data_IF_820162465744
#
_entry.id   IF_820162465744
#
_cell.length_a   1.000
_cell.length_b   1.000
_cell.length_c   1.000
_cell.angle_alpha   90.00
_cell.angle_beta   90.00
_cell.angle_gamma   90.00
#
_symmetry.space_group_name_H-M   'P 1'
#
loop_
_entity.id
_entity.type
_entity.pdbx_description
1 polymer ?
#
# COMPACT_ATOMS: atom_id res chain seq x y z
N UNK A 1 17.41 3.65 -0.86
CA UNK A 1 17.12 5.17 0.19
C UNK A 1 15.90 4.83 0.28
N UNK A 2 15.78 5.54 0.88
CA UNK A 2 14.05 6.05 1.58
C UNK A 2 13.40 7.37 0.90
N UNK A 3 12.16 7.29 0.65
CA UNK A 3 11.37 8.25 -0.06
C UNK A 3 11.36 9.08 0.81
N UNK A 4 10.96 10.82 -0.02
CA UNK A 4 10.99 11.99 0.83
C UNK A 4 9.41 11.96 1.45
N UNK A 5 9.49 12.21 2.61
CA UNK A 5 7.93 12.01 3.44
C UNK A 5 6.95 13.35 2.93
N UNK A 6 7.25 14.44 2.10
CA UNK A 6 6.51 15.45 1.30
C UNK A 6 7.10 15.01 0.07
N UNK A 7 6.06 14.81 -0.95
CA UNK A 7 6.33 15.19 -2.77
C UNK A 7 5.42 16.45 -2.41
N UNK A 8 6.33 17.43 -3.55
CA UNK A 8 5.49 18.60 -4.24
C UNK A 8 4.53 18.37 -5.16
N UNK A 9 3.08 18.43 -5.65
CA UNK A 9 2.72 18.14 -6.39
C UNK A 9 3.27 19.62 -8.32
N UNK A 10 3.12 18.95 -9.60
CA UNK A 10 4.05 19.60 -10.41
C UNK A 10 3.28 20.37 -10.51
N UNK A 11 1.99 20.47 -10.52
CA UNK A 11 1.09 21.77 -10.95
C UNK A 11 1.60 22.86 -9.72
N UNK A 12 1.96 22.78 -8.67
CA UNK A 12 1.96 23.95 -7.65
C UNK A 12 0.67 24.14 -6.65
N UNK A 13 -0.42 22.92 -7.03
CA UNK A 13 -0.90 22.57 -6.11
C UNK A 13 -1.19 22.59 -4.48
N UNK A 14 0.27 22.18 -4.12
CA UNK A 14 0.17 21.72 -2.81
C UNK A 14 1.50 20.43 -2.84
N UNK A 15 1.37 20.02 -1.28
CA UNK A 15 1.90 19.01 -0.99
C UNK A 15 1.11 17.79 -0.92
N UNK A 16 1.85 16.32 -0.70
CA UNK A 16 1.08 15.64 -0.63
C UNK A 16 2.15 14.56 0.30
N UNK A 17 1.71 13.86 1.72
CA UNK A 17 2.25 13.21 2.51
C UNK A 17 2.62 11.44 2.16
N UNK A 18 3.85 11.40 2.01
CA UNK A 18 4.10 9.80 1.35
C UNK A 18 3.89 8.51 2.02
N UNK A 19 2.72 8.50 2.70
CA UNK A 19 2.20 7.42 3.58
C UNK A 19 2.34 5.87 3.08
N UNK A 20 2.11 5.90 2.12
CA UNK A 20 1.89 4.67 1.14
C UNK A 20 2.88 4.46 -0.21
N UNK A 21 4.18 3.84 -0.25
CA UNK A 21 4.92 3.77 -1.81
C UNK A 21 4.51 2.48 -2.64
N UNK A 22 4.01 2.63 -3.52
CA UNK A 22 3.58 1.65 -4.76
C UNK A 22 4.57 1.50 -5.76
N UNK A 23 4.68 0.15 -6.18
CA UNK A 23 5.13 0.02 -7.77
C UNK A 23 4.29 -0.90 -7.98
N UNK A 24 3.84 -0.64 -9.74
CA UNK A 24 3.40 -1.56 -10.35
C UNK A 24 4.59 -2.07 -11.27
N UNK A 25 4.26 -3.31 -11.65
CA UNK A 25 5.16 -3.92 -12.33
C UNK A 25 4.63 -3.64 -13.51
N UNK A 26 5.17 -3.40 -14.76
CA UNK A 26 4.91 -3.59 -16.17
C UNK A 26 5.64 -4.57 -16.97
N UNK A 27 6.63 -4.76 -16.36
CA UNK A 27 7.32 -6.06 -17.70
C UNK A 27 7.45 -7.06 -16.57
N UNK A 28 7.39 -8.47 -17.66
CA UNK A 28 7.34 -9.74 -16.99
C UNK A 28 8.56 -9.92 -16.43
N UNK A 29 8.46 -11.30 -15.35
CA UNK A 29 9.74 -10.89 -14.59
C UNK A 29 11.04 -11.81 -15.41
N UNK A 30 10.21 -13.05 -16.18
CA UNK A 30 11.42 -13.19 -17.11
C UNK A 30 12.16 -12.26 -18.18
N UNK A 31 11.67 -11.43 -18.68
CA UNK A 31 11.95 -10.57 -19.38
C UNK A 31 13.25 -9.79 -19.08
N UNK A 32 13.19 -9.64 -17.69
CA UNK A 32 15.24 -9.15 -17.74
C UNK A 32 15.73 -10.02 -16.63
N UNK A 33 16.51 -9.84 -16.20
CA UNK A 33 17.78 -10.22 -15.13
C UNK A 33 18.05 -9.62 -13.90
N UNK A 34 18.53 -9.99 -12.79
CA UNK A 34 18.18 -8.97 -11.77
C UNK A 34 16.81 -8.04 -11.57
N UNK A 35 17.07 -6.55 -11.05
CA UNK A 35 15.40 -5.58 -11.30
C UNK A 35 14.82 -5.71 -10.07
N UNK A 36 15.03 -6.83 -9.06
CA UNK A 36 14.67 -7.05 -8.50
C UNK A 36 14.43 -5.37 -6.91
N UNK A 37 12.95 -5.30 -6.61
CA UNK A 37 12.74 -4.74 -5.60
C UNK A 37 13.01 -5.30 -4.21
N UNK A 38 13.86 -4.71 -3.57
CA UNK A 38 14.60 -5.20 -2.23
C UNK A 38 13.90 -4.52 -1.30
N UNK A 39 13.21 -4.61 0.12
CA UNK A 39 12.27 -3.90 0.56
C UNK A 39 13.21 -4.41 2.04
N UNK A 40 13.86 -3.25 3.07
CA UNK A 40 14.00 -3.77 4.34
C UNK A 40 13.41 -4.02 5.19
N UNK A 41 12.96 -5.48 5.86
CA UNK A 41 12.56 -5.70 6.99
C UNK A 41 13.18 -5.93 8.33
N UNK A 42 12.38 -5.96 9.61
CA UNK A 42 13.18 -6.19 10.85
C UNK A 42 13.82 -7.92 10.46
N UNK A 43 13.34 -8.78 10.16
CA UNK A 43 13.77 -9.83 9.67
C UNK A 43 14.52 -9.83 8.89
N UNK A 44 14.78 -9.04 7.65
CA UNK A 44 16.07 -9.08 6.98
C UNK A 44 15.17 -8.68 5.18
N UNK A 45 16.21 -7.68 4.18
CA UNK A 45 15.37 -7.61 3.25
C UNK A 45 14.72 -8.89 2.42
N UNK A 46 13.59 -8.17 1.91
CA UNK A 46 12.56 -9.21 0.86
C UNK A 46 12.95 -9.02 -0.46
N UNK A 47 12.98 -9.51 -1.64
CA UNK A 47 13.27 -8.84 -2.79
C UNK A 47 11.84 -9.58 -3.29
N UNK A 48 11.48 -8.47 -4.59
CA UNK A 48 10.17 -8.54 -5.60
C UNK A 48 10.57 -8.53 -6.48
N UNK A 49 9.94 -9.28 -7.36
CA UNK A 49 9.83 -9.18 -9.27
C UNK A 49 8.48 -10.28 -9.54
N UNK A 50 7.76 -9.08 -9.40
CA UNK A 50 5.77 -9.76 -9.63
C UNK A 50 5.68 -9.95 -10.80
N UNK A 51 4.87 -10.59 -11.55
CA UNK A 51 3.96 -10.54 -13.11
C UNK A 51 3.62 -9.10 -12.92
N UNK A 52 3.71 -8.83 -14.55
CA UNK A 52 2.88 -7.64 -15.02
C UNK A 52 1.69 -7.53 -14.96
N UNK A 53 1.27 -6.46 -14.06
CA UNK A 53 -0.03 -5.90 -13.43
C UNK A 53 -0.19 -5.90 -12.20
N UNK A 54 1.06 -6.99 -11.89
CA UNK A 54 1.19 -7.04 -10.44
C UNK A 54 1.43 -5.58 -9.55
N UNK A 55 1.03 -5.25 -8.21
CA UNK A 55 0.97 -4.00 -7.72
C UNK A 55 1.83 -4.42 -6.48
N UNK A 56 3.19 -4.08 -5.87
CA UNK A 56 3.25 -3.92 -4.53
C UNK A 56 2.99 -2.45 -3.45
N UNK A 57 2.02 -2.87 -2.71
CA UNK A 57 1.93 -1.66 -1.68
C UNK A 57 2.77 -1.82 -0.47
N UNK A 58 3.72 -0.47 0.02
CA UNK A 58 4.75 -0.78 1.41
C UNK A 58 4.47 0.71 2.32
N UNK A 59 4.91 0.38 3.51
CA UNK A 59 4.94 1.99 3.83
C UNK A 59 5.85 2.64 3.33
N UNK A 60 5.52 4.26 2.85
CA UNK A 60 6.34 5.05 2.74
C UNK A 60 7.72 5.55 3.26
N UNK A 61 7.88 5.11 4.55
CA UNK A 61 9.14 5.22 5.18
C UNK A 61 10.02 4.25 5.57
N UNK A 62 9.91 3.37 4.28
CA UNK A 62 10.57 1.62 4.33
C UNK A 62 11.87 1.97 3.47
N UNK A 63 12.77 1.67 4.09
CA UNK A 63 14.25 1.34 3.39
C UNK A 63 14.14 0.44 2.12
N UNK A 64 14.05 0.88 0.73
CA UNK A 64 14.22 0.26 -0.31
C UNK A 64 15.18 0.25 -1.53
N UNK A 65 15.53 -0.57 -2.50
CA UNK A 65 16.25 -0.34 -3.72
C UNK A 65 15.86 -1.03 -4.59
N UNK A 66 16.22 -0.51 -5.77
CA UNK A 66 15.87 -1.87 -7.15
C UNK A 66 17.74 -2.38 -7.49
N UNK A 67 17.37 -3.34 -7.33
CA UNK A 67 19.19 -4.15 -7.79
C UNK A 67 18.79 -4.31 -9.41
N UNK A 68 20.57 -3.86 -9.73
CA UNK A 68 20.75 -3.44 -11.02
C UNK A 68 19.76 -4.61 -12.30
N UNK A 69 19.41 -4.40 -13.64
CA UNK A 69 19.19 -4.77 -14.28
C UNK A 69 20.29 -5.12 -15.13
N UNK A 70 20.75 -6.53 -15.62
CA UNK A 70 22.34 -7.10 -16.32
C UNK A 70 21.33 -7.07 -17.27
N UNK A 71 20.06 -8.04 -17.74
CA UNK A 71 19.87 -8.33 -19.18
C UNK A 71 18.60 -7.20 -19.03
N UNK A 72 18.16 -7.00 -20.38
CA UNK A 72 16.56 -6.64 -20.36
C UNK A 72 16.18 -5.47 -20.32
N UNK A 73 14.81 -5.37 -20.36
CA UNK A 73 14.62 -4.24 -19.42
C UNK A 73 13.24 -3.97 -18.48
N UNK A 74 12.91 -3.20 -17.15
CA UNK A 74 12.54 -3.56 -16.35
C UNK A 74 11.27 -1.91 -16.36
N UNK A 75 10.49 -2.16 -16.89
CA UNK A 75 9.52 -1.25 -16.70
C UNK A 75 8.47 -0.94 -15.32
N UNK A 76 8.39 0.01 -14.86
CA UNK A 76 7.55 -0.12 -13.73
C UNK A 76 6.68 1.47 -13.34
N UNK A 77 5.63 1.51 -13.11
CA UNK A 77 5.07 2.40 -12.45
C UNK A 77 5.13 2.73 -11.09
N UNK A 78 5.68 3.71 -10.49
CA UNK A 78 6.04 4.48 -8.55
C UNK A 78 5.10 5.42 -8.63
N UNK A 79 4.17 5.34 -7.22
CA UNK A 79 3.62 6.54 -7.09
C UNK A 79 3.87 6.55 -5.56
N UNK A 80 3.25 7.71 -5.32
CA UNK A 80 2.88 7.88 -3.41
C UNK A 80 1.22 7.95 -3.44
N UNK A 81 0.82 7.30 -2.14
CA UNK A 81 -0.61 7.65 -1.70
C UNK A 81 -0.49 8.56 -0.61
N UNK A 82 -1.06 9.78 -0.12
CA UNK A 82 -1.49 10.18 1.16
C UNK A 82 -2.61 9.61 1.53
N UNK A 83 -2.80 9.11 2.69
CA UNK A 83 -3.96 8.01 3.15
C UNK A 83 -4.25 8.74 4.08
N UNK A 84 -6.19 8.69 4.13
CA UNK A 84 -6.87 9.52 4.91
C UNK A 84 -6.33 9.05 6.17
N UNK A 85 -6.05 8.08 6.51
CA UNK A 85 -5.36 7.34 8.13
C UNK A 85 -3.73 7.34 7.95
N UNK A 86 -3.69 8.44 9.12
CA UNK A 86 -2.20 8.42 8.42
C UNK A 86 -1.33 7.69 9.56
N UNK A 87 -1.19 6.91 10.48
CA UNK A 87 -0.36 5.95 11.00
C UNK A 87 -1.14 4.13 10.80
N UNK A 88 -0.09 3.92 10.61
CA UNK A 88 0.28 2.68 9.84
C UNK A 88 -0.57 1.30 10.20
N UNK A 89 -0.91 1.57 11.75
CA UNK A 89 -1.08 0.66 12.22
C UNK A 89 -2.74 0.78 12.56
N UNK A 90 -3.00 2.15 12.73
CA UNK A 90 -4.34 2.39 12.54
C UNK A 90 -5.32 1.97 11.31
N UNK A 91 -4.49 2.17 10.02
CA UNK A 91 -4.67 1.75 8.75
C UNK A 91 -4.65 0.28 8.86
N UNK A 92 -3.70 -1.08 9.17
CA UNK A 92 -3.77 -2.23 9.86
C UNK A 92 -4.78 -2.52 10.40
N UNK A 93 -5.09 -1.79 11.61
CA UNK A 93 -6.56 -2.49 12.19
C UNK A 93 -8.12 -1.80 11.46
N UNK A 94 -8.08 -1.47 10.57
CA UNK A 94 -9.50 -0.57 9.93
C UNK A 94 -9.31 -1.84 8.77
N UNK A 95 -8.24 -1.88 8.48
CA UNK A 95 -8.46 -2.73 6.97
C UNK A 95 -8.45 -4.63 7.39
N UNK A 96 -7.83 -4.71 8.68
CA UNK A 96 -7.92 -6.33 9.15
C UNK A 96 -9.78 -6.27 9.48
N UNK A 97 -10.46 -5.06 9.88
CA UNK A 97 -11.94 -4.82 10.30
C UNK A 97 -12.74 -5.07 9.41
N UNK A 98 -12.61 -4.56 8.12
CA UNK A 98 -13.21 -4.91 7.04
C UNK A 98 -13.19 -5.99 6.25
N UNK A 99 -12.35 -6.81 6.32
CA UNK A 99 -12.26 -8.02 5.76
C UNK A 99 -12.73 -9.12 6.80
N UNK A 100 -13.21 -8.96 8.17
CA UNK A 100 -14.14 -9.53 9.03
C UNK A 100 -14.95 -9.17 8.48
N UNK A 101 -15.36 -8.03 8.33
CA UNK A 101 -16.67 -7.57 8.48
C UNK A 101 -17.78 -7.76 6.41
N UNK A 102 -16.31 -7.92 5.73
CA UNK A 102 -16.72 -8.56 4.73
C UNK A 102 -16.96 -9.75 4.42
N UNK A 103 -16.45 -10.59 5.22
CA UNK A 103 -16.29 -12.51 5.56
C UNK A 103 -17.70 -12.29 6.38
N UNK A 104 -18.40 -11.38 7.36
CA UNK A 104 -19.58 -12.16 8.00
C UNK A 104 -20.44 -11.59 7.47
N UNK A 105 -20.49 -10.32 6.24
CA UNK A 105 -21.87 -9.83 5.49
C UNK A 105 -21.57 -11.11 4.47
N UNK A 106 -20.86 -11.85 3.91
CA UNK A 106 -21.18 -13.12 3.20
C UNK A 106 -22.06 -14.27 3.73
N UNK A 107 -21.64 -14.39 5.52
CA UNK A 107 -22.29 -15.98 5.90
C UNK A 107 -23.37 -15.19 6.41
N UNK A 108 -23.82 -13.97 7.02
CA UNK A 108 -25.05 -13.81 7.60
C UNK A 108 -25.95 -12.87 7.37
N UNK A 109 -25.27 -12.52 5.81
CA UNK A 109 -26.05 -11.52 5.16
C UNK A 109 -26.20 -10.16 5.77
N UNK A 110 -26.33 -9.11 4.70
CA UNK A 110 -25.89 -7.53 5.04
C UNK A 110 -26.75 -7.13 6.01
N UNK A 111 -28.48 -7.77 6.13
CA UNK A 111 -29.21 -6.90 7.00
C UNK A 111 -29.06 -7.17 8.67
N UNK A 112 -27.94 -8.31 8.95
CA UNK A 112 -27.73 -8.79 9.92
C UNK A 112 -27.65 -7.53 11.40
N UNK A 113 -28.07 -7.20 12.25
CA UNK A 113 -28.18 -6.17 12.95
C UNK A 113 -26.78 -6.30 13.61
N UNK A 114 -25.92 -6.98 14.55
CA UNK A 114 -24.53 -7.26 14.74
C UNK A 114 -23.39 -6.40 13.06
N UNK A 115 -23.76 -6.58 12.20
CA UNK A 115 -22.98 -6.35 11.14
C UNK A 115 -23.13 -5.04 10.72
N UNK A 116 -24.19 -4.81 11.05
CA UNK A 116 -24.74 -2.90 11.27
C UNK A 116 -24.15 -2.50 12.17
N UNK A 117 -24.20 -2.73 13.44
CA UNK A 117 -23.56 -2.23 14.42
C UNK A 117 -21.90 -2.49 14.42
N UNK A 118 -21.09 -3.45 13.74
CA UNK A 118 -20.11 -3.05 13.46
C UNK A 118 -19.65 -2.44 12.60
N UNK A 119 -20.53 -2.10 11.53
CA UNK A 119 -19.82 -1.55 10.28
C UNK A 119 -19.79 0.21 11.30
N UNK A 120 -20.48 0.72 11.81
CA UNK A 120 -21.14 1.81 12.87
C UNK A 120 -19.66 2.23 13.10
N UNK A 121 -19.48 0.72 14.10
CA UNK A 121 -17.82 1.26 14.70
C UNK A 121 -16.99 1.61 13.91
N UNK A 122 -16.63 0.79 12.85
CA UNK A 122 -15.60 0.97 11.79
C UNK A 122 -15.81 2.27 11.37
N UNK A 123 -17.13 2.90 11.04
CA UNK A 123 -17.26 4.46 10.24
C UNK A 123 -16.59 5.07 11.20
N UNK A 124 -17.16 5.12 12.52
CA UNK A 124 -16.69 5.81 13.88
C UNK A 124 -15.35 5.92 14.18
N UNK A 125 -14.58 4.98 14.24
CA UNK A 125 -13.10 4.68 13.68
C UNK A 125 -12.42 5.67 12.92
N UNK A 126 -12.88 5.71 11.83
CA UNK A 126 -12.63 5.92 10.26
C UNK A 126 -12.23 7.78 10.73
N UNK A 127 -13.58 8.09 10.83
CA UNK A 127 -13.96 9.57 11.23
C UNK A 127 -13.22 9.90 12.11
N UNK A 128 -12.48 9.04 13.21
CA UNK A 128 -12.29 9.40 14.06
C UNK A 128 -10.19 9.85 13.76
N UNK A 129 -10.10 8.95 12.93
CA UNK A 129 -8.25 8.32 12.15
C UNK A 129 -8.12 9.48 10.74
N UNK A 130 -9.28 9.96 10.47
CA UNK A 130 -8.80 10.17 9.42
C UNK A 130 -8.17 12.14 9.16
N UNK A 131 -7.62 11.69 8.43
CA UNK A 131 -6.77 13.34 8.49
C UNK A 131 -7.04 13.68 6.69
N UNK A 132 -7.21 14.84 5.93
CA UNK A 132 -8.24 15.48 4.68
C UNK A 132 -7.27 16.47 4.66
#
# INVERSE_FOLDING_TARGET
HIDSSVRFLRNGAGRVRTDISCTLFLSEPGEYDGGELCIEQLTGPQRFKLAAGSLIVYPGNTVHRVEPVTRGQRLAGFFWIQSMVRSHEQRELLFGMDNHLRQLRTELGEADRSIIGLTGTYHNLLRMWADM
#
